data_IF_727246862386
#
_entry.id   IF_727246862386
#
_cell.length_a   1.000
_cell.length_b   1.000
_cell.length_c   1.000
_cell.angle_alpha   90.00
_cell.angle_beta   90.00
_cell.angle_gamma   90.00
#
_symmetry.space_group_name_H-M   'P 1'
#
loop_
_entity.id
_entity.type
_entity.pdbx_description
1 polymer ?
#
# COMPACT_ATOMS: atom_id res chain seq x y z
N UNK A 1 11.74 -5.11 -16.39
CA UNK A 1 12.37 -4.98 -15.13
C UNK A 1 12.45 -6.28 -14.60
N UNK A 2 13.20 -6.55 -14.07
CA UNK A 2 13.69 -7.96 -13.01
C UNK A 2 12.25 -8.50 -12.37
N UNK A 3 11.82 -9.38 -12.53
CA UNK A 3 10.48 -10.05 -11.56
C UNK A 3 11.29 -9.83 -10.04
N UNK A 4 12.54 -10.56 -9.95
CA UNK A 4 13.15 -10.41 -8.15
C UNK A 4 13.13 -9.36 -7.92
N UNK A 5 13.16 -8.03 -8.36
CA UNK A 5 13.81 -6.61 -7.76
C UNK A 5 12.84 -6.53 -6.97
N UNK A 6 12.77 -6.63 -5.98
CA UNK A 6 11.82 -5.66 -5.31
C UNK A 6 11.53 -4.55 -5.23
N UNK A 7 10.16 -3.88 -5.24
CA UNK A 7 9.64 -2.11 -5.51
C UNK A 7 9.30 -1.99 -4.25
N UNK A 8 10.13 -0.12 -3.91
CA UNK A 8 9.50 0.53 -3.04
C UNK A 8 8.80 1.44 -3.79
N UNK A 9 7.27 1.66 -3.37
CA UNK A 9 6.37 2.59 -3.79
C UNK A 9 6.33 3.43 -2.82
N UNK A 10 6.75 4.98 -3.47
CA UNK A 10 6.33 6.24 -2.33
C UNK A 10 6.08 7.31 -3.33
N UNK A 11 5.22 8.28 -2.38
CA UNK A 11 4.48 9.54 -2.98
C UNK A 11 2.98 9.95 -2.67
N UNK A 12 3.01 10.61 -2.60
CA UNK A 12 1.54 10.50 -2.19
C UNK A 12 0.51 10.01 -1.09
N UNK A 13 1.18 9.53 -0.55
CA UNK A 13 0.35 8.40 0.57
C UNK A 13 0.53 9.19 2.08
N UNK A 14 -1.45 8.96 1.66
CA UNK A 14 -1.95 9.62 3.40
C UNK A 14 -3.06 8.45 3.78
N UNK A 15 -3.18 7.78 3.67
CA UNK A 15 -4.26 6.89 3.95
C UNK A 15 -4.48 5.58 3.05
N UNK A 16 -4.96 4.13 3.79
CA UNK A 16 -4.47 3.02 3.50
C UNK A 16 -4.83 2.59 1.96
N UNK A 17 -5.67 2.89 1.64
CA UNK A 17 -6.16 3.16 0.27
C UNK A 17 -5.14 3.67 -0.76
N UNK A 18 -4.08 4.72 -0.63
CA UNK A 18 -3.10 4.77 -0.95
C UNK A 18 -2.12 3.93 -1.23
N UNK A 19 -2.10 3.17 0.19
CA UNK A 19 -1.23 1.89 0.34
C UNK A 19 -1.58 1.04 -0.88
N UNK A 20 -2.76 0.37 -0.59
CA UNK A 20 -3.42 -0.31 -1.25
C UNK A 20 -3.27 -0.39 -3.02
N UNK A 21 -3.31 1.34 -3.41
CA UNK A 21 -3.14 1.45 -4.75
C UNK A 21 -1.74 1.07 -5.07
N UNK A 22 -0.51 1.43 -4.26
CA UNK A 22 1.09 1.36 -4.49
C UNK A 22 1.18 -0.11 -4.50
N UNK A 23 0.49 -1.02 -3.74
CA UNK A 23 0.97 -2.68 -3.91
C UNK A 23 -0.22 -3.14 -5.11
N UNK A 24 -1.29 -2.88 -5.84
CA UNK A 24 -1.92 -3.12 -6.49
C UNK A 24 -1.02 -2.50 -8.04
N UNK A 25 -0.27 -1.81 -8.06
CA UNK A 25 0.63 -1.45 -8.89
C UNK A 25 1.94 -2.06 -8.73
N UNK A 26 2.17 -2.89 -7.98
CA UNK A 26 3.43 -3.62 -7.73
C UNK A 26 4.24 -3.58 -6.41
N UNK A 27 3.74 -2.49 -5.88
CA UNK A 27 4.79 -2.28 -4.91
C UNK A 27 5.57 -3.77 -3.40
N UNK A 28 6.07 -4.07 -3.21
CA UNK A 28 6.80 -4.65 -2.30
C UNK A 28 6.78 -4.07 -0.52
N UNK A 29 6.79 -2.99 -0.85
CA UNK A 29 7.46 -2.29 0.09
C UNK A 29 6.64 -0.37 0.27
N UNK A 30 5.92 -0.05 0.94
CA UNK A 30 5.26 1.80 0.89
C UNK A 30 6.26 2.39 1.88
N UNK A 31 6.65 3.74 1.22
CA UNK A 31 7.04 4.31 2.49
C UNK A 31 6.42 6.05 2.46
N UNK A 32 6.27 6.42 3.59
CA UNK A 32 5.56 7.58 3.99
C UNK A 32 6.43 8.65 4.53
N UNK A 33 6.42 9.96 3.55
CA UNK A 33 7.30 10.67 3.77
C UNK A 33 6.31 12.01 4.43
N UNK A 34 5.87 12.61 3.58
CA UNK A 34 4.73 13.94 3.77
C UNK A 34 4.07 13.74 4.36
N UNK A 35 3.13 12.68 4.88
CA UNK A 35 2.20 12.83 5.98
C UNK A 35 2.68 12.44 6.88
N UNK A 36 3.85 11.50 7.43
CA UNK A 36 4.28 10.87 8.16
C UNK A 36 5.06 12.61 9.12
N UNK A 37 5.41 13.49 8.30
CA UNK A 37 6.30 14.46 9.02
C UNK A 37 5.32 15.24 9.68
N UNK A 38 3.86 15.22 9.58
CA UNK A 38 2.69 15.85 9.76
C UNK A 38 2.38 15.49 11.00
N UNK A 39 1.72 13.59 10.57
CA UNK A 39 0.76 13.03 11.82
C UNK A 39 1.83 12.43 12.61
N UNK A 40 3.38 12.49 12.73
CA UNK A 40 4.18 11.43 13.27
C UNK A 40 3.62 10.15 12.90
N UNK A 41 4.47 9.20 14.12
CA UNK A 41 4.51 7.49 14.14
C UNK A 41 2.71 7.05 14.31
N UNK A 42 1.70 7.55 14.55
CA UNK A 42 0.41 7.56 14.81
C UNK A 42 -0.21 7.29 13.09
N UNK A 43 0.63 7.73 12.19
CA UNK A 43 0.31 7.64 10.87
C UNK A 43 0.08 5.56 10.59
N UNK A 44 1.39 5.04 11.18
CA UNK A 44 1.29 3.78 10.78
C UNK A 44 0.05 3.31 11.00
N UNK A 45 -0.37 3.60 12.02
CA UNK A 45 -1.17 2.30 12.90
C UNK A 45 -2.90 2.67 12.27
N UNK A 46 -3.05 4.13 11.91
CA UNK A 46 -4.32 4.19 11.04
C UNK A 46 -4.49 4.05 9.45
N UNK A 47 -2.87 4.05 8.77
CA UNK A 47 -2.89 3.72 7.53
C UNK A 47 -2.96 1.52 7.24
N UNK A 48 -2.07 1.37 8.48
CA UNK A 48 -2.56 -0.08 8.60
C UNK A 48 -3.67 -0.80 8.85
N UNK A 49 -4.64 -0.25 9.59
CA UNK A 49 -5.62 -0.63 9.50
C UNK A 49 -7.02 -0.19 8.56
N UNK A 50 -6.74 1.06 8.12
CA UNK A 50 -7.62 0.89 6.68
C UNK A 50 -7.41 0.46 5.89
N UNK A 51 -5.99 -0.47 5.63
CA UNK A 51 -5.69 -1.45 4.37
C UNK A 51 -6.58 -2.53 4.96
N UNK A 52 -6.35 -3.07 6.04
CA UNK A 52 -6.66 -4.38 6.54
C UNK A 52 -8.26 -4.16 6.10
N UNK A 53 -8.93 -2.92 6.68
CA UNK A 53 -10.64 -3.00 6.39
C UNK A 53 -11.05 -3.45 4.66
N UNK A 54 -9.53 -2.18 4.37
CA UNK A 54 -10.44 -2.56 2.17
C UNK A 54 -9.64 -3.67 2.09
N UNK A 55 -8.89 -4.35 2.31
CA UNK A 55 -8.34 -6.17 2.35
C UNK A 55 -9.65 -6.95 2.80
N UNK A 56 -10.57 -6.46 3.97
CA UNK A 56 -11.49 -7.48 4.10
C UNK A 56 -12.85 -7.22 3.37
N UNK A 57 -12.82 -6.30 3.18
CA UNK A 57 -13.87 -6.13 2.22
C UNK A 57 -14.10 -6.53 0.84
N UNK A 58 -12.62 -7.04 0.44
CA UNK A 58 -12.48 -7.52 -0.65
C UNK A 58 -12.15 -9.05 -0.74
N UNK A 59 -11.84 -9.62 0.54
CA UNK A 59 -11.43 -10.57 0.70
C UNK A 59 -10.45 -11.07 0.42
N UNK A 60 -9.12 -10.47 0.27
CA UNK A 60 -7.96 -10.84 0.58
C UNK A 60 -7.32 -11.23 1.92
N UNK A 61 -6.54 -11.68 1.99
CA UNK A 61 -6.05 -12.22 3.37
C UNK A 61 -4.41 -12.02 3.55
N UNK A 62 -4.05 -12.12 1.74
CA UNK A 62 -2.44 -11.57 1.61
C UNK A 62 -2.12 -10.41 0.85
N UNK A 63 -0.66 -9.73 1.28
CA UNK A 63 -0.83 -8.64 -0.10
C UNK A 63 -0.28 -9.32 -1.42
N UNK A 64 0.18 -10.52 -1.25
CA UNK A 64 -0.08 -11.24 -2.84
C UNK A 64 -0.66 -11.61 -3.57
N UNK A 65 -2.29 -11.69 -2.58
CA UNK A 65 -3.30 -11.53 -3.61
C UNK A 65 -3.85 -10.74 -4.26
N UNK A 66 -3.05 -9.21 -3.94
CA UNK A 66 -3.59 -8.03 -5.32
C UNK A 66 -2.49 -7.43 -5.47
N UNK A 67 -0.76 -8.35 -4.86
CA UNK A 67 -0.12 -7.38 -5.67
C UNK A 67 0.03 -7.29 -7.10
N UNK A 68 0.28 -6.15 -8.04
CA UNK A 68 0.84 -5.81 -9.08
C UNK A 68 -0.47 -6.38 -9.92
N UNK A 69 -1.92 -6.76 -9.48
CA UNK A 69 -2.96 -6.96 -10.34
C UNK A 69 -3.52 -6.02 -10.32
N UNK A 70 -3.35 -4.86 -10.51
CA UNK A 70 -3.86 -3.74 -11.48
C UNK A 70 -4.48 -4.16 -12.79
N UNK A 71 -5.77 -3.87 -12.79
CA UNK A 71 -6.53 -4.24 -14.44
C UNK A 71 -6.48 -3.22 -15.43
N UNK A 72 -5.52 -3.28 -16.39
CA UNK A 72 -5.95 -2.29 -17.49
C UNK A 72 -6.92 -2.68 -18.39
N UNK A 73 -7.56 -1.10 -19.00
CA UNK A 73 -7.92 -1.50 -20.27
C UNK A 73 -8.25 -2.18 -21.82
#
# INVERSE_FOLDING_TARGET
MKPEIAIIGTGGIKSGRDVFEHILCGANVVQIGTAFGFDGVSIFDRISKELKEIMAEKGYTSLDDFRGKLKTL
#
